data_IF_432349918093
#
_entry.id   IF_432349918093
#
_cell.length_a   1.000
_cell.length_b   1.000
_cell.length_c   1.000
_cell.angle_alpha   90.00
_cell.angle_beta   90.00
_cell.angle_gamma   90.00
#
_symmetry.space_group_name_H-M   'P 1'
#
loop_
_entity.id
_entity.type
_entity.pdbx_description
1 polymer ?
#
# COMPACT_ATOMS: atom_id res chain seq x y z
N UNK A 1 4.11 -7.00 20.53
CA UNK A 1 4.68 -6.78 19.14
C UNK A 1 5.29 -5.42 18.70
N UNK A 2 5.79 -5.31 17.76
CA UNK A 2 6.42 -3.73 17.44
C UNK A 2 5.65 -3.58 16.21
N UNK A 3 5.78 -1.92 16.33
CA UNK A 3 4.95 -1.38 14.95
C UNK A 3 5.81 -1.95 13.77
N UNK A 4 6.71 -2.49 13.66
CA UNK A 4 6.87 -2.80 12.64
C UNK A 4 6.57 -4.44 11.98
N UNK A 5 6.31 -5.04 13.16
CA UNK A 5 5.69 -6.40 13.38
C UNK A 5 4.17 -6.37 12.91
N UNK A 6 3.58 -5.31 13.74
CA UNK A 6 2.11 -4.72 13.26
C UNK A 6 2.53 -4.44 11.48
N UNK A 7 3.22 -3.49 10.87
CA UNK A 7 3.12 -3.36 10.02
C UNK A 7 3.05 -4.42 8.70
N UNK A 8 3.79 -5.46 9.05
CA UNK A 8 4.19 -6.63 8.31
C UNK A 8 3.19 -7.86 8.33
N UNK A 9 1.91 -7.20 9.04
CA UNK A 9 1.03 -7.87 9.44
C UNK A 9 -0.53 -7.42 8.78
N UNK A 10 -0.23 -6.20 7.98
CA UNK A 10 -1.09 -5.69 7.52
C UNK A 10 -1.25 -5.93 6.12
N UNK A 11 -2.77 -5.69 5.54
CA UNK A 11 -3.29 -6.36 4.23
C UNK A 11 -4.26 -5.63 4.03
N UNK A 12 -4.65 -5.47 2.94
CA UNK A 12 -5.85 -4.42 2.06
C UNK A 12 -7.26 -4.96 2.35
N UNK A 13 -7.07 -6.46 2.80
CA UNK A 13 -8.24 -7.78 2.96
C UNK A 13 -9.52 -6.76 2.38
N UNK A 14 -10.66 -6.58 2.27
CA UNK A 14 -11.84 -6.19 1.67
C UNK A 14 -11.57 -4.84 2.00
N UNK A 15 -11.33 -3.62 2.62
CA UNK A 15 -11.18 -3.13 2.77
C UNK A 15 -11.51 -1.83 1.28
N UNK A 16 -11.36 -0.63 1.61
CA UNK A 16 -10.88 0.65 0.14
C UNK A 16 -9.79 0.97 0.27
N UNK A 17 -9.03 0.71 -0.44
CA UNK A 17 -7.75 1.17 -0.79
C UNK A 17 -6.76 2.43 0.45
N UNK A 18 -7.11 3.08 0.02
CA UNK A 18 -7.72 4.34 0.60
C UNK A 18 -6.96 4.26 2.46
N UNK A 19 -8.23 3.37 2.85
CA UNK A 19 -8.12 2.90 4.24
C UNK A 19 -7.18 2.37 4.66
N UNK A 20 -6.33 1.16 3.76
CA UNK A 20 -5.28 0.16 3.98
C UNK A 20 -3.91 1.09 4.03
N UNK A 21 -3.83 1.65 3.01
CA UNK A 21 -2.71 2.82 2.78
C UNK A 21 -2.67 4.13 3.93
N UNK A 22 -3.84 4.52 4.08
CA UNK A 22 -3.75 5.79 5.39
C UNK A 22 -3.55 5.16 6.72
N UNK A 23 -3.67 3.68 6.99
CA UNK A 23 -3.40 2.83 7.73
C UNK A 23 -1.62 2.63 7.77
N UNK A 24 -0.86 2.53 6.76
CA UNK A 24 0.40 1.87 6.63
C UNK A 24 1.00 3.08 6.76
N UNK A 25 0.40 4.18 6.69
CA UNK A 25 1.02 6.16 6.32
C UNK A 25 1.13 6.08 8.29
N UNK A 26 -0.23 5.89 9.05
CA UNK A 26 -0.07 6.19 10.22
C UNK A 26 1.50 5.31 10.91
N UNK A 27 1.19 4.37 10.88
CA UNK A 27 2.28 3.67 11.70
C UNK A 27 3.78 3.67 10.94
N UNK A 28 3.98 4.14 9.77
CA UNK A 28 5.28 4.56 8.87
C UNK A 28 5.69 6.05 9.78
N UNK A 29 4.07 6.32 10.03
CA UNK A 29 4.94 7.57 10.65
C UNK A 29 5.23 7.60 12.26
N UNK A 30 4.68 6.84 12.92
CA UNK A 30 4.60 6.38 14.70
C UNK A 30 6.68 6.10 14.51
N UNK A 31 6.79 5.02 13.80
CA UNK A 31 8.39 4.02 13.38
C UNK A 31 9.01 5.45 13.02
N UNK A 32 8.75 6.49 12.26
CA UNK A 32 9.69 7.78 11.97
C UNK A 32 9.93 8.56 13.40
N UNK A 33 8.90 9.00 13.61
CA UNK A 33 8.90 9.97 15.42
C UNK A 33 9.72 8.92 16.21
N UNK A 34 9.59 7.35 16.50
CA UNK A 34 10.50 6.27 16.94
C UNK A 34 11.95 6.54 16.63
N UNK A 35 12.62 7.14 15.85
CA UNK A 35 13.62 7.28 14.83
C UNK A 35 14.07 5.57 14.62
N UNK A 36 12.92 4.91 14.19
CA UNK A 36 13.26 3.94 13.25
C UNK A 36 12.47 3.87 11.83
N UNK A 37 12.87 5.03 10.84
CA UNK A 37 12.26 5.06 9.61
C UNK A 37 12.18 3.54 9.04
N UNK A 38 10.94 3.74 7.87
CA UNK A 38 11.47 2.57 6.98
C UNK A 38 11.43 3.24 5.58
N UNK A 39 12.99 2.06 4.89
CA UNK A 39 12.55 2.94 3.57
C UNK A 39 11.95 2.56 2.64
N UNK A 40 11.67 3.64 1.53
CA UNK A 40 10.85 3.41 0.12
C UNK A 40 10.21 2.13 -1.01
N UNK A 41 12.01 1.56 -0.46
CA UNK A 41 11.72 0.19 -1.05
C UNK A 41 10.89 -0.68 -0.76
N UNK A 42 10.90 -1.17 0.99
CA UNK A 42 10.54 -1.80 1.77
C UNK A 42 8.79 -1.91 1.70
N UNK A 43 9.21 -0.33 1.97
CA UNK A 43 7.56 0.62 2.05
C UNK A 43 6.64 -0.22 0.67
N UNK A 44 7.30 0.21 -0.34
CA UNK A 44 6.50 -0.14 -1.86
C UNK A 44 6.25 -1.41 -1.38
N UNK A 45 6.99 -2.41 -1.64
CA UNK A 45 7.26 -4.08 -1.38
C UNK A 45 6.05 -4.46 -0.70
N UNK A 46 6.04 -3.82 0.23
CA UNK A 46 4.69 -4.37 0.89
C UNK A 46 3.68 -4.05 1.20
N UNK A 47 3.39 -2.68 0.69
CA UNK A 47 2.38 -2.18 0.25
C UNK A 47 1.59 -2.76 -1.01
N UNK A 48 2.55 -3.32 -2.02
CA UNK A 48 1.89 -4.30 -2.92
C UNK A 48 1.66 -5.38 -2.96
N UNK A 49 2.82 -5.88 -1.93
CA UNK A 49 2.50 -7.55 -1.89
C UNK A 49 1.01 -8.21 -1.22
N UNK A 50 0.58 -7.02 -0.49
CA UNK A 50 -0.76 -7.40 0.75
C UNK A 50 -1.99 -6.77 0.02
N UNK A 51 -2.02 -6.57 -1.06
CA UNK A 51 -3.44 -5.72 -1.86
C UNK A 51 -4.31 -6.99 -2.45
N UNK A 52 -5.39 -6.31 -2.33
CA UNK A 52 -6.55 -7.87 -3.11
C UNK A 52 -6.17 -7.79 -4.61
N UNK A 53 -6.64 -9.19 -5.29
CA UNK A 53 -6.74 -9.14 -6.31
C UNK A 53 -7.12 -8.64 -7.83
N UNK A 54 -7.54 -7.84 -7.36
CA UNK A 54 -7.67 -6.76 -8.37
C UNK A 54 -7.47 -5.53 -8.35
N UNK A 55 -5.94 -5.08 -7.24
CA UNK A 55 -4.63 -4.75 -8.05
C UNK A 55 -3.44 -5.33 -8.50
N UNK A 56 -3.77 -6.51 -8.91
CA UNK A 56 -2.33 -7.59 -9.48
C UNK A 56 -1.79 -6.75 -10.56
N UNK A 57 -2.63 -6.18 -11.45
CA UNK A 57 -1.99 -5.55 -12.69
C UNK A 57 -1.57 -4.26 -12.60
N UNK A 58 -2.00 -3.56 -11.44
CA UNK A 58 -1.10 -2.25 -11.16
C UNK A 58 -0.18 -2.09 -10.45
N UNK A 59 0.39 -3.63 -9.73
CA UNK A 59 1.19 -3.87 -8.68
C UNK A 59 2.01 -4.38 -9.51
N UNK A 60 1.86 -5.24 -10.02
CA UNK A 60 3.13 -5.61 -11.23
C UNK A 60 3.58 -4.93 -12.56
N UNK A 61 2.96 -3.82 -12.66
CA UNK A 61 3.00 -2.23 -13.29
C UNK A 61 4.45 -2.02 -12.68
N UNK A 62 3.62 -1.20 -11.16
CA UNK A 62 4.30 -0.67 -10.47
C UNK A 62 6.46 -1.57 -10.00
N UNK A 63 5.85 -2.71 -9.59
CA UNK A 63 7.04 -3.59 -9.56
C UNK A 63 7.60 -3.52 -10.88
N UNK A 64 7.38 -3.60 -12.36
CA UNK A 64 8.61 -3.72 -13.39
C UNK A 64 8.83 -2.14 -13.42
N UNK A 65 8.36 -1.05 -12.90
CA UNK A 65 9.42 0.20 -12.96
C UNK A 65 10.53 0.50 -12.51
N UNK A 66 11.52 0.53 -13.32
CA UNK A 66 12.72 0.19 -12.90
C UNK A 66 13.23 1.18 -11.71
N UNK A 67 12.61 1.93 -10.88
CA UNK A 67 12.98 3.09 -10.07
C UNK A 67 12.07 2.66 -9.32
N UNK A 68 12.15 2.90 -8.01
CA UNK A 68 11.11 2.96 -6.73
C UNK A 68 10.62 4.30 -6.39
N UNK A 69 9.40 4.24 -7.18
CA UNK A 69 8.62 5.09 -6.71
C UNK A 69 8.34 5.95 -5.01
N UNK A 70 8.02 7.38 -4.91
CA UNK A 70 7.47 7.50 -3.64
C UNK A 70 6.89 6.73 -2.86
N UNK A 71 5.91 6.77 -1.64
CA UNK A 71 5.01 6.28 -1.09
C UNK A 71 3.71 7.35 -1.97
N UNK A 72 3.88 8.48 -1.61
CA UNK A 72 2.67 9.26 -2.23
C UNK A 72 2.07 9.47 -3.79
N UNK A 73 3.46 8.85 -4.49
CA UNK A 73 3.19 8.07 -6.09
C UNK A 73 2.68 6.91 -6.00
N UNK A 74 2.69 6.41 -5.29
CA UNK A 74 2.14 4.53 -4.95
C UNK A 74 0.81 5.17 -4.69
N UNK A 75 0.24 5.65 -3.59
CA UNK A 75 -0.85 6.17 -3.17
C UNK A 75 -1.64 6.64 -4.09
N UNK A 76 -1.13 7.83 -4.95
CA UNK A 76 -2.16 8.12 -6.27
C UNK A 76 -2.15 6.85 -7.25
N UNK A 77 -1.66 6.29 -7.79
CA UNK A 77 -1.58 5.64 -8.65
C UNK A 77 -2.91 4.18 -8.06
N UNK A 78 -2.42 4.02 -7.13
CA UNK A 78 -3.45 3.13 -6.56
C UNK A 78 -4.72 3.34 -6.07
N UNK A 79 -5.05 4.71 -5.19
CA UNK A 79 -6.42 5.43 -5.55
C UNK A 79 -6.73 5.41 -6.49
N UNK A 80 -6.37 6.15 -7.79
CA UNK A 80 -6.89 6.05 -9.18
C UNK A 80 -6.82 4.81 -9.80
N UNK A 81 -6.69 3.91 -9.19
CA UNK A 81 -7.17 2.25 -10.02
C UNK A 81 -8.41 1.89 -9.33
N UNK A 82 -8.27 1.87 -8.38
CA UNK A 82 -9.84 1.81 -7.42
C UNK A 82 -10.82 2.49 -7.65
N UNK A 83 -10.61 3.93 -7.97
CA UNK A 83 -11.61 5.04 -8.94
C UNK A 83 -11.86 4.37 -10.35
N UNK A 84 -11.25 3.52 -10.81
CA UNK A 84 -11.32 3.43 -12.10
C UNK A 84 -11.80 2.04 -12.46
N UNK A 85 -11.78 1.13 -11.48
CA UNK A 85 -12.51 -0.29 -11.08
C UNK A 85 -13.76 -0.07 -11.28
N UNK A 86 -14.81 -0.91 -12.08
CA UNK A 86 -16.16 -0.42 -11.77
C UNK A 86 -16.81 -1.13 -10.60
N UNK A 87 -17.28 -1.17 -9.59
CA UNK A 87 -17.48 -2.05 -8.49
C UNK A 87 -18.42 -2.88 -9.27
N UNK A 88 -18.36 -4.10 -9.04
CA UNK A 88 -19.60 -4.94 -9.61
C UNK A 88 -20.66 -4.44 -8.38
N UNK A 89 -21.18 -4.28 -9.60
CA UNK A 89 -22.53 -4.54 -9.30
C UNK A 89 -23.37 -5.55 -8.85
N UNK A 90 -23.50 -5.60 -7.47
CA UNK A 90 -24.16 -6.98 -6.88
C UNK A 90 -25.95 -7.11 -7.39
N UNK A 91 -26.02 -7.80 -8.54
CA UNK A 91 -27.03 -8.03 -9.03
C UNK A 91 -27.99 -9.36 -8.30
#
# INVERSE_FOLDING_TARGET
MGLKENLMKMSQGSSPIADYLHSIKSVVNELTLDGAPLDNLNLMMHTLNDLRSDFKEIAAAIRACDSVISFEEQYDKLMDHELTVPKPVLN
#
